data_IF_419836246473
#
_entry.id   IF_419836246473
#
_cell.length_a   1.000
_cell.length_b   1.000
_cell.length_c   1.000
_cell.angle_alpha   90.00
_cell.angle_beta   90.00
_cell.angle_gamma   90.00
#
_symmetry.space_group_name_H-M   'P 1'
#
loop_
_entity.id
_entity.type
_entity.pdbx_description
1 polymer ?
#
# COMPACT_ATOMS: atom_id res chain seq x y z
N UNK A 1 27.53 18.06 18.71
CA UNK A 1 27.22 17.10 19.61
C UNK A 1 26.50 15.98 19.95
N UNK A 2 27.13 14.88 19.69
CA UNK A 2 26.03 13.29 19.75
C UNK A 2 25.83 13.17 21.07
N UNK A 3 24.52 13.10 21.46
CA UNK A 3 23.57 12.78 22.92
C UNK A 3 22.87 11.52 22.92
N UNK A 4 23.38 11.06 23.72
CA UNK A 4 22.93 9.14 23.58
C UNK A 4 22.48 8.86 25.25
N UNK A 5 21.84 9.72 25.95
CA UNK A 5 20.35 9.50 26.91
C UNK A 5 19.37 9.10 27.05
N UNK A 6 18.97 7.84 26.70
CA UNK A 6 17.76 7.78 26.37
C UNK A 6 17.38 6.66 27.96
N UNK A 7 18.05 6.26 28.51
CA UNK A 7 17.81 5.08 29.43
C UNK A 7 18.29 5.87 30.98
N UNK A 8 17.37 5.91 32.20
CA UNK A 8 17.96 6.09 33.67
C UNK A 8 18.74 5.12 33.89
N UNK A 9 19.71 5.80 34.53
CA UNK A 9 20.87 4.92 35.62
C UNK A 9 20.37 3.95 36.00
N UNK A 10 19.87 2.55 35.79
CA UNK A 10 19.21 1.98 36.59
C UNK A 10 20.06 1.04 37.62
N UNK A 11 21.57 1.15 37.67
CA UNK A 11 22.93 1.02 38.53
C UNK A 11 22.49 1.65 40.11
N UNK A 12 21.73 2.71 39.83
CA UNK A 12 21.40 3.61 41.22
C UNK A 12 20.30 3.07 42.26
N UNK A 13 19.63 1.91 41.36
CA UNK A 13 18.24 1.50 41.70
C UNK A 13 18.60 0.11 42.22
N UNK A 14 17.83 -0.14 43.41
CA UNK A 14 18.37 -1.33 43.94
C UNK A 14 17.77 -2.87 43.30
N UNK A 15 18.79 -3.17 43.06
CA UNK A 15 18.33 -4.75 42.14
C UNK A 15 16.80 -5.32 42.30
N UNK A 16 16.43 -5.20 43.29
CA UNK A 16 14.37 -5.75 43.55
C UNK A 16 13.51 -4.32 42.88
N UNK A 17 13.99 -3.96 42.32
CA UNK A 17 12.66 -2.49 42.31
C UNK A 17 13.24 -2.15 40.40
N UNK A 18 14.47 -2.78 39.80
CA UNK A 18 14.72 -2.60 38.73
C UNK A 18 14.14 -2.56 37.67
N UNK A 19 13.52 -3.38 37.81
CA UNK A 19 11.91 -3.85 36.74
C UNK A 19 10.76 -2.90 36.80
N UNK A 20 10.35 -2.67 37.76
CA UNK A 20 10.06 -0.95 38.00
C UNK A 20 10.00 0.07 37.63
N UNK A 21 11.53 0.07 37.50
CA UNK A 21 12.22 1.48 36.83
C UNK A 21 11.97 1.76 35.48
N UNK A 22 12.65 0.05 35.28
CA UNK A 22 12.67 0.34 33.15
C UNK A 22 11.33 0.07 33.00
N UNK A 23 9.91 -0.50 33.15
CA UNK A 23 8.78 -0.64 32.70
C UNK A 23 8.11 0.62 32.73
N UNK A 24 8.48 1.72 33.91
CA UNK A 24 8.13 2.93 33.99
C UNK A 24 8.48 4.05 32.88
N UNK A 25 10.00 3.98 32.83
CA UNK A 25 10.52 4.40 31.80
C UNK A 25 10.16 3.98 30.29
N UNK A 26 9.81 3.11 29.73
CA UNK A 26 9.71 2.52 28.40
C UNK A 26 8.37 2.78 28.64
N UNK A 27 7.45 3.32 29.49
CA UNK A 27 5.84 3.62 29.17
C UNK A 27 6.01 4.92 29.20
N UNK A 28 6.58 5.76 29.92
CA UNK A 28 7.02 6.98 29.58
C UNK A 28 7.56 7.17 28.17
N UNK A 29 8.77 6.57 27.71
CA UNK A 29 8.86 6.79 25.80
C UNK A 29 7.78 6.41 25.17
N UNK A 30 6.89 5.27 24.90
CA UNK A 30 6.15 5.12 24.78
C UNK A 30 5.20 6.06 24.10
N UNK A 31 5.10 6.91 25.31
CA UNK A 31 3.62 8.51 25.04
C UNK A 31 5.10 9.13 24.44
N UNK A 32 6.20 9.21 24.47
CA UNK A 32 6.86 10.23 23.78
C UNK A 32 6.52 9.87 22.04
N UNK A 33 6.69 8.80 22.24
CA UNK A 33 6.53 8.46 20.55
C UNK A 33 5.33 8.47 19.45
N UNK A 34 3.93 8.61 20.75
CA UNK A 34 3.15 8.65 20.29
C UNK A 34 2.80 10.20 20.11
N UNK A 35 2.96 11.33 20.77
CA UNK A 35 2.95 12.44 20.83
C UNK A 35 4.08 12.87 19.72
N UNK A 36 4.94 12.39 19.37
CA UNK A 36 6.10 11.97 17.90
C UNK A 36 5.05 12.29 16.59
N UNK A 37 4.39 10.72 16.66
CA UNK A 37 3.41 10.49 15.73
C UNK A 37 2.51 10.80 15.34
N UNK A 38 1.36 11.70 15.80
CA UNK A 38 0.48 12.40 16.39
C UNK A 38 1.16 13.79 15.49
N UNK A 39 2.18 14.17 16.04
CA UNK A 39 2.39 15.90 15.60
C UNK A 39 3.04 15.46 14.23
N UNK A 40 3.53 14.46 13.59
CA UNK A 40 4.33 14.03 12.58
C UNK A 40 3.36 13.51 11.36
N UNK A 41 1.82 13.36 11.91
CA UNK A 41 1.14 12.28 11.24
C UNK A 41 0.50 12.63 9.54
N UNK A 42 0.26 14.43 9.47
CA UNK A 42 0.34 15.03 8.10
C UNK A 42 0.92 14.93 7.53
N UNK A 43 2.27 15.13 7.86
CA UNK A 43 3.47 15.28 7.20
C UNK A 43 3.83 13.78 6.67
N UNK A 44 3.85 12.89 7.52
CA UNK A 44 4.12 11.32 6.94
C UNK A 44 3.24 10.81 5.86
N UNK A 45 1.90 11.05 5.84
CA UNK A 45 1.30 10.64 5.08
C UNK A 45 1.54 11.67 3.64
N UNK A 46 1.31 13.18 3.27
CA UNK A 46 2.15 14.26 2.55
C UNK A 46 3.26 13.42 1.95
N UNK A 47 4.31 12.43 2.42
CA UNK A 47 5.86 12.07 1.83
C UNK A 47 5.36 11.01 1.31
N UNK A 48 3.92 10.56 1.73
CA UNK A 48 3.47 8.79 0.76
C UNK A 48 3.00 8.92 -0.22
N UNK A 49 1.92 10.46 -0.17
CA UNK A 49 1.44 10.41 -2.08
C UNK A 49 2.82 10.89 -2.74
N UNK A 50 4.00 11.25 -2.24
CA UNK A 50 5.23 11.42 -2.98
C UNK A 50 5.91 11.00 -4.09
N UNK A 51 6.09 9.66 -3.08
CA UNK A 51 6.16 8.43 -3.54
C UNK A 51 5.65 7.96 -4.88
N UNK A 52 5.83 7.59 -5.98
CA UNK A 52 5.63 7.17 -7.19
C UNK A 52 5.07 5.76 -6.98
N UNK A 53 3.94 4.88 -7.29
CA UNK A 53 3.70 3.18 -7.73
C UNK A 53 4.26 2.84 -8.48
N UNK A 54 4.31 1.62 -8.09
CA UNK A 54 5.40 0.37 -8.67
C UNK A 54 3.57 -0.48 -9.75
N UNK A 55 2.71 -0.22 -8.70
CA UNK A 55 1.55 -1.34 -8.88
C UNK A 55 2.17 -2.96 -8.30
N UNK A 56 2.57 -3.50 -9.72
CA UNK A 56 2.60 -4.73 -8.91
C UNK A 56 4.10 -5.58 -9.98
N UNK A 57 5.08 -6.32 -9.60
CA UNK A 57 6.14 -7.14 -10.62
C UNK A 57 6.11 -8.63 -10.47
N UNK A 58 5.71 -9.36 -11.61
CA UNK A 58 5.52 -10.52 -11.75
C UNK A 58 6.83 -11.27 -10.99
N UNK A 59 8.19 -10.95 -11.12
CA UNK A 59 9.61 -11.47 -10.89
C UNK A 59 9.83 -10.49 -9.92
N UNK A 60 9.92 -10.88 -8.23
CA UNK A 60 10.41 -10.00 -7.88
C UNK A 60 12.04 -11.36 -6.82
N UNK A 61 13.17 -10.26 -6.43
CA UNK A 61 14.05 -10.75 -6.24
C UNK A 61 14.29 -9.91 -4.79
N UNK A 62 14.99 -10.34 -4.06
CA UNK A 62 15.09 -9.48 -2.42
C UNK A 62 15.39 -8.22 -2.25
N UNK A 63 15.89 -7.39 -3.11
CA UNK A 63 16.31 -5.76 -3.61
C UNK A 63 14.43 -5.51 -3.65
N UNK A 64 13.60 -6.04 -3.61
CA UNK A 64 11.89 -5.40 -3.43
C UNK A 64 12.07 -4.82 -2.13
N UNK A 65 12.50 -6.21 -1.07
CA UNK A 65 12.31 -6.00 1.06
C UNK A 65 12.83 -3.98 0.72
N UNK A 66 14.58 -4.56 0.20
CA UNK A 66 14.76 -2.67 0.30
C UNK A 66 14.13 -1.44 -0.20
N UNK A 67 13.25 -2.06 -1.04
CA UNK A 67 12.91 -0.89 -1.66
C UNK A 67 11.70 -0.60 -0.39
N UNK A 68 10.78 -1.40 0.05
CA UNK A 68 10.20 -1.63 0.73
C UNK A 68 10.53 -0.62 2.30
N UNK A 69 11.68 -1.08 2.53
CA UNK A 69 12.08 -0.13 4.35
C UNK A 69 12.59 0.94 3.48
N UNK A 70 12.93 1.43 2.54
CA UNK A 70 13.14 2.74 1.40
C UNK A 70 12.13 3.74 2.10
N UNK A 71 11.32 3.12 1.15
CA UNK A 71 9.71 3.63 1.50
C UNK A 71 9.72 4.47 2.68
N UNK A 72 9.49 3.17 3.64
CA UNK A 72 8.98 3.47 5.32
C UNK A 72 10.13 4.80 5.69
N UNK A 73 11.54 4.57 5.21
CA UNK A 73 12.64 5.75 5.92
C UNK A 73 11.82 6.79 5.37
N UNK A 74 11.79 7.46 4.24
CA UNK A 74 11.23 8.39 3.03
C UNK A 74 9.94 8.89 4.29
N UNK A 75 8.85 7.85 3.91
CA UNK A 75 7.67 8.64 5.26
C UNK A 75 7.71 8.67 5.90
N UNK A 76 9.09 8.22 7.08
CA UNK A 76 9.16 8.81 8.50
C UNK A 76 10.34 9.73 7.99
N UNK A 77 10.59 10.52 7.33
CA UNK A 77 11.71 11.54 7.19
C UNK A 77 13.30 11.19 6.95
N UNK A 78 13.88 10.10 7.13
CA UNK A 78 15.07 9.30 7.06
C UNK A 78 15.51 9.18 5.59
N UNK A 79 15.83 10.53 5.20
CA UNK A 79 15.98 10.54 4.04
C UNK A 79 17.41 9.91 3.52
N UNK A 80 18.84 10.15 4.42
CA UNK A 80 20.29 9.68 4.80
C UNK A 80 20.18 8.29 4.57
N UNK A 81 19.48 7.54 5.28
CA UNK A 81 19.02 6.02 5.24
C UNK A 81 17.78 5.51 4.20
N UNK A 82 17.17 6.10 3.22
CA UNK A 82 16.56 6.10 2.08
C UNK A 82 17.40 5.63 0.69
N UNK A 83 17.81 7.26 0.69
CA UNK A 83 19.33 7.35 -0.27
C UNK A 83 20.41 6.16 0.11
N UNK A 84 20.45 5.71 1.04
CA UNK A 84 21.68 4.80 0.88
C UNK A 84 20.79 3.22 0.98
N UNK A 85 19.81 2.82 1.37
CA UNK A 85 18.98 1.67 0.48
C UNK A 85 18.52 1.34 -0.63
N UNK A 86 17.97 2.33 -1.33
CA UNK A 86 18.08 2.85 -2.56
C UNK A 86 19.10 2.85 -3.49
N UNK A 87 20.35 2.94 -2.64
CA UNK A 87 21.94 2.73 -3.69
C UNK A 87 22.08 1.45 -3.58
N UNK A 88 21.90 0.53 -2.48
CA UNK A 88 22.65 -0.85 -2.42
C UNK A 88 20.97 -1.49 -3.74
N UNK A 89 19.74 -1.21 -3.63
CA UNK A 89 19.16 -2.09 -3.98
C UNK A 89 19.43 -1.85 -5.47
N UNK A 90 19.47 -0.44 -6.16
CA UNK A 90 20.08 -0.50 -7.10
C UNK A 90 21.43 -0.98 -8.19
N UNK A 91 22.01 -0.90 -6.99
CA UNK A 91 23.78 -1.80 -7.32
C UNK A 91 23.32 -3.49 -7.32
N UNK A 92 22.69 -3.88 -6.35
CA UNK A 92 22.23 -5.19 -6.69
C UNK A 92 21.42 -5.95 -7.12
N UNK A 93 20.09 -4.90 -8.00
CA UNK A 93 19.40 -4.76 -9.55
C UNK A 93 20.47 -4.73 -10.12
N UNK A 94 21.12 -3.71 -10.80
CA UNK A 94 22.28 -3.76 -11.53
C UNK A 94 22.38 -4.91 -12.03
N UNK A 95 23.01 -5.95 -11.15
CA UNK A 95 24.38 -6.98 -10.97
C UNK A 95 23.49 -8.00 -11.09
N UNK A 96 21.94 -7.87 -10.46
CA UNK A 96 21.17 -9.33 -11.07
C UNK A 96 20.55 -9.07 -12.64
N UNK A 97 20.50 -7.70 -13.33
CA UNK A 97 20.06 -7.99 -14.63
C UNK A 97 21.28 -8.20 -15.51
N UNK A 98 22.42 -7.39 -15.50
CA UNK A 98 23.58 -7.92 -16.05
C UNK A 98 23.72 -9.52 -16.44
N UNK A 99 22.97 -9.82 -15.14
CA UNK A 99 23.31 -11.86 -15.13
C UNK A 99 22.09 -12.40 -16.02
N UNK A 100 20.91 -11.45 -15.93
CA UNK A 100 19.72 -12.25 -16.31
C UNK A 100 19.87 -11.93 -17.74
N UNK A 101 20.70 -11.06 -17.99
CA UNK A 101 20.70 -10.82 -19.69
C UNK A 101 22.18 -11.08 -20.35
N UNK A 102 22.30 -12.12 -19.98
CA UNK A 102 23.30 -12.67 -20.27
C UNK A 102 24.83 -12.33 -20.35
N UNK A 103 25.29 -11.25 -19.77
CA UNK A 103 26.40 -10.51 -18.86
C UNK A 103 27.25 -10.74 -17.69
N UNK A 104 27.46 -12.04 -17.22
CA UNK A 104 27.69 -12.33 -15.89
C UNK A 104 28.77 -11.60 -15.39
N UNK A 105 29.72 -12.13 -16.62
CA UNK A 105 30.89 -11.01 -16.31
C UNK A 105 30.91 -9.15 -16.31
N UNK A 106 29.84 -8.71 -15.86
CA UNK A 106 29.63 -7.38 -15.78
C UNK A 106 29.43 -6.84 -14.27
N UNK A 107 28.69 -8.31 -13.68
CA UNK A 107 28.67 -8.09 -12.29
C UNK A 107 29.97 -7.84 -11.58
N UNK A 108 30.97 -7.60 -11.56
CA UNK A 108 32.22 -7.42 -11.09
C UNK A 108 33.08 -6.48 -11.47
N UNK A 109 32.37 -5.84 -12.30
CA UNK A 109 32.80 -4.15 -12.78
C UNK A 109 32.12 -3.20 -11.78
N UNK A 110 32.42 -1.91 -11.29
CA UNK A 110 31.97 -0.71 -10.33
C UNK A 110 30.62 -0.90 -11.36
N UNK A 111 29.58 -0.34 -10.17
CA UNK A 111 28.48 0.15 -10.91
C UNK A 111 28.17 1.41 -11.89
N UNK A 112 29.03 2.43 -12.06
CA UNK A 112 29.69 3.10 -13.52
C UNK A 112 29.95 2.35 -14.34
N UNK A 113 30.86 1.58 -14.32
CA UNK A 113 31.26 1.25 -15.51
C UNK A 113 29.99 -0.34 -16.00
N UNK A 114 29.27 -1.01 -14.95
CA UNK A 114 28.36 -2.15 -15.39
C UNK A 114 27.89 -1.06 -16.26
N UNK A 115 26.90 -0.33 -15.89
CA UNK A 115 26.08 0.65 -16.18
C UNK A 115 26.41 1.39 -17.69
N UNK A 116 27.37 1.30 -17.58
CA UNK A 116 28.23 1.93 -19.02
C UNK A 116 27.82 0.91 -20.47
N UNK A 117 28.48 -0.23 -19.71
CA UNK A 117 28.74 -1.42 -20.82
C UNK A 117 26.92 -2.28 -20.77
N UNK A 118 26.27 -1.81 -20.19
CA UNK A 118 24.88 -2.59 -20.34
C UNK A 118 23.84 -1.40 -21.27
N UNK A 119 24.41 0.48 -21.35
CA UNK A 119 23.94 1.06 -22.41
C UNK A 119 24.96 0.78 -23.59
N UNK A 120 26.07 0.67 -23.61
CA UNK A 120 27.00 0.90 -24.98
C UNK A 120 26.63 -0.77 -25.26
N UNK A 121 26.15 -2.18 -24.90
CA UNK A 121 25.45 -2.62 -25.58
C UNK A 121 23.79 -2.66 -25.99
N UNK A 122 23.65 -2.11 -25.71
CA UNK A 122 22.21 -1.47 -26.07
C UNK A 122 21.26 -2.66 -25.18
N UNK A 123 21.67 -3.45 -24.02
CA UNK A 123 20.73 -3.69 -23.03
C UNK A 123 20.15 -3.18 -22.23
N UNK A 124 20.18 -2.12 -22.10
CA UNK A 124 19.09 -0.75 -21.16
C UNK A 124 18.80 0.45 -22.22
N UNK A 125 17.72 1.11 -21.88
CA UNK A 125 17.83 2.37 -23.26
C UNK A 125 18.37 3.59 -22.05
N UNK A 126 18.51 4.58 -22.74
CA UNK A 126 19.41 6.05 -22.25
C UNK A 126 18.36 6.72 -21.27
N UNK A 127 17.26 6.11 -21.36
CA UNK A 127 16.33 6.84 -19.81
C UNK A 127 16.75 5.90 -18.68
N UNK A 128 16.68 4.74 -19.06
CA UNK A 128 16.46 3.83 -17.75
C UNK A 128 18.12 4.19 -17.05
N UNK A 129 19.39 4.23 -18.32
CA UNK A 129 20.56 4.41 -18.21
C UNK A 129 20.65 6.10 -16.97
N UNK A 130 20.31 6.86 -17.77
CA UNK A 130 20.22 8.34 -16.95
C UNK A 130 19.04 7.99 -15.26
N UNK A 131 18.36 7.08 -15.17
CA UNK A 131 17.73 6.80 -13.77
C UNK A 131 18.76 6.27 -13.15
N UNK A 132 19.41 5.53 -13.38
CA UNK A 132 20.09 4.71 -12.33
C UNK A 132 21.60 5.58 -12.19
N UNK A 133 22.00 6.17 -13.33
CA UNK A 133 23.32 6.75 -13.01
C UNK A 133 22.85 8.10 -12.14
N UNK A 134 21.84 8.78 -11.93
CA UNK A 134 21.42 9.52 -11.23
C UNK A 134 20.83 9.00 -9.89
N UNK A 135 20.71 7.79 -9.57
CA UNK A 135 20.61 7.59 -8.13
C UNK A 135 22.21 7.04 -7.92
N UNK A 136 22.89 6.33 -8.47
CA UNK A 136 24.37 6.43 -8.25
C UNK A 136 25.07 7.65 -7.90
N UNK A 137 24.59 8.72 -8.78
CA UNK A 137 25.57 10.16 -8.26
C UNK A 137 25.02 10.67 -6.49
N UNK A 138 23.65 10.88 -6.67
CA UNK A 138 23.13 10.52 -4.98
C UNK A 138 24.06 9.70 -4.04
N UNK A 139 23.72 8.94 -4.11
CA UNK A 139 24.39 7.30 -3.13
C UNK A 139 25.67 7.80 -3.16
N UNK A 140 26.62 8.38 -4.17
CA UNK A 140 28.02 8.57 -3.95
C UNK A 140 28.71 9.54 -3.30
N UNK A 141 27.38 10.79 -3.33
CA UNK A 141 27.75 12.03 -2.77
C UNK A 141 27.35 11.65 -0.97
N UNK A 142 26.34 10.45 -0.69
CA UNK A 142 25.79 10.28 0.48
C UNK A 142 26.68 9.51 0.98
N UNK A 143 26.85 8.34 0.40
CA UNK A 143 27.86 7.24 0.79
C UNK A 143 29.15 8.01 1.50
N UNK A 144 29.98 8.68 0.26
CA UNK A 144 31.18 8.89 0.81
C UNK A 144 30.94 10.56 1.48
N UNK A 145 30.04 10.77 2.13
CA UNK A 145 29.86 11.74 2.98
C UNK A 145 30.74 13.32 2.43
N UNK A 146 30.38 13.84 1.17
CA UNK A 146 31.38 14.56 0.53
C UNK A 146 31.02 15.97 1.22
N UNK A 147 31.10 17.19 1.28
CA UNK A 147 31.32 18.19 1.58
C UNK A 147 30.33 18.90 1.00
N UNK A 148 29.65 18.54 -0.12
CA UNK A 148 28.54 19.05 -0.44
C UNK A 148 27.22 18.49 0.45
N UNK A 149 27.21 16.96 0.47
CA UNK A 149 26.61 16.49 1.08
C UNK A 149 26.26 16.76 2.31
N UNK A 150 27.58 16.72 3.00
CA UNK A 150 27.57 17.58 4.36
C UNK A 150 26.75 19.09 4.83
N UNK A 151 26.59 19.91 3.75
CA UNK A 151 25.93 21.24 3.50
C UNK A 151 24.35 21.32 3.52
N UNK A 152 23.99 20.19 2.76
CA UNK A 152 22.56 20.40 2.49
C UNK A 152 21.77 20.32 3.63
N UNK A 153 20.55 20.53 3.45
CA UNK A 153 19.67 21.21 4.03
C UNK A 153 18.77 19.79 4.41
N UNK A 154 17.57 19.87 5.29
CA UNK A 154 16.53 18.36 5.21
C UNK A 154 15.77 18.18 4.28
N UNK A 155 15.15 19.58 3.82
CA UNK A 155 14.41 19.96 2.42
C UNK A 155 15.85 19.47 1.11
N UNK A 156 16.71 19.64 0.68
CA UNK A 156 17.59 19.26 -0.01
C UNK A 156 17.79 17.65 0.57
N UNK A 157 17.81 17.35 1.31
CA UNK A 157 18.04 15.91 1.41
C UNK A 157 16.60 14.82 0.76
N UNK A 158 15.39 15.63 1.19
CA UNK A 158 14.09 15.13 1.09
C UNK A 158 13.98 15.16 -0.84
N UNK A 159 14.15 15.84 -1.22
CA UNK A 159 14.05 15.92 -2.57
C UNK A 159 15.38 14.74 -3.30
N UNK A 160 16.41 14.54 -3.05
CA UNK A 160 17.65 13.43 -3.28
C UNK A 160 16.84 12.30 -2.76
N UNK A 161 16.46 12.18 -1.86
CA UNK A 161 15.64 10.44 -1.59
C UNK A 161 14.31 10.12 -2.04
N UNK A 162 13.39 11.25 -2.92
CA UNK A 162 12.47 11.29 -3.32
C UNK A 162 12.98 10.62 -5.27
N UNK A 163 13.60 11.77 -5.46
CA UNK A 163 14.37 11.50 -6.82
C UNK A 163 14.89 9.92 -6.95
N UNK A 164 15.63 9.56 -6.08
CA UNK A 164 16.26 8.80 -5.66
C UNK A 164 15.69 7.07 -5.87
N UNK A 165 14.75 7.18 -4.99
CA UNK A 165 13.53 6.20 -4.66
C UNK A 165 12.84 6.10 -6.18
N UNK A 166 12.18 7.15 -6.60
CA UNK A 166 11.08 7.19 -7.82
C UNK A 166 12.27 6.79 -8.83
N UNK A 167 13.43 7.25 -9.07
CA UNK A 167 14.15 6.61 -10.08
C UNK A 167 14.50 5.21 -10.04
N UNK A 168 14.12 4.82 -8.76
CA UNK A 168 14.21 3.11 -9.15
C UNK A 168 13.43 2.55 -9.28
N UNK A 169 11.70 2.82 -8.32
CA UNK A 169 10.87 2.04 -9.27
C UNK A 169 9.94 2.51 -10.26
N UNK A 170 11.07 3.47 -11.14
CA UNK A 170 10.19 3.82 -12.19
C UNK A 170 11.40 2.99 -13.26
N UNK A 171 12.75 3.09 -13.12
CA UNK A 171 13.23 1.66 -13.82
C UNK A 171 12.82 0.29 -13.49
N UNK A 172 12.30 -0.04 -11.90
CA UNK A 172 11.75 -1.69 -11.97
C UNK A 172 10.36 -1.31 -13.42
N UNK A 173 9.40 -0.53 -13.05
CA UNK A 173 8.67 -0.49 -13.91
C UNK A 173 8.57 -0.63 -15.52
N UNK A 174 9.63 -0.19 -15.92
CA UNK A 174 10.25 -0.13 -17.29
C UNK A 174 10.37 -1.84 -17.08
N UNK A 175 11.43 -1.62 -16.59
CA UNK A 175 12.38 -3.35 -17.25
C UNK A 175 11.30 -4.42 -16.76
N UNK A 176 10.86 -4.69 -15.53
CA UNK A 176 10.09 -5.67 -14.94
C UNK A 176 8.56 -5.55 -14.82
N UNK A 177 8.15 -4.50 -15.27
CA UNK A 177 6.59 -4.42 -15.34
C UNK A 177 6.25 -5.26 -16.37
N UNK A 178 4.99 -5.58 -16.28
CA UNK A 178 4.37 -6.27 -17.59
C UNK A 178 3.58 -5.14 -18.62
N UNK A 179 3.36 -5.74 -19.69
CA UNK A 179 3.24 -5.15 -20.38
C UNK A 179 1.80 -5.46 -21.11
N UNK A 180 1.58 -6.44 -20.82
CA UNK A 180 0.26 -7.53 -21.36
C UNK A 180 -0.74 -7.35 -20.42
N UNK A 181 -2.25 -7.87 -20.94
CA UNK A 181 -3.42 -7.83 -20.63
C UNK A 181 -3.28 -8.96 -18.93
N UNK A 182 -3.68 -8.53 -18.11
CA UNK A 182 -4.35 -8.87 -16.83
C UNK A 182 -4.97 -10.13 -16.74
N UNK A 183 -4.45 -11.57 -17.27
CA UNK A 183 -5.59 -12.33 -16.57
C UNK A 183 -6.27 -12.77 -15.67
N UNK A 184 -7.55 -13.99 -15.53
CA UNK A 184 -8.03 -14.03 -14.14
C UNK A 184 -7.40 -14.80 -13.34
N UNK A 185 -6.44 -15.60 -13.55
CA UNK A 185 -4.98 -16.64 -12.94
C UNK A 185 -4.66 -14.78 -12.27
N UNK A 186 -3.80 -14.48 -12.61
CA UNK A 186 -2.86 -13.17 -12.27
C UNK A 186 -3.86 -12.15 -11.39
N UNK A 187 -4.88 -11.54 -11.76
CA UNK A 187 -5.59 -11.07 -11.46
C UNK A 187 -5.89 -11.15 -9.98
N UNK A 188 -6.22 -12.98 -9.62
CA UNK A 188 -6.97 -13.52 -8.44
C UNK A 188 -5.55 -13.61 -7.48
N UNK A 189 -4.04 -13.87 -8.09
CA UNK A 189 -2.89 -13.92 -7.34
C UNK A 189 -2.44 -12.83 -6.96
N UNK A 190 -2.69 -11.61 -7.70
CA UNK A 190 -2.37 -10.18 -6.99
C UNK A 190 -3.00 -9.96 -5.95
N UNK A 191 -4.86 -10.12 -6.09
CA UNK A 191 -5.38 -9.99 -4.63
C UNK A 191 -5.16 -11.10 -3.61
N UNK A 192 -4.80 -11.91 -3.68
CA UNK A 192 -4.05 -13.04 -2.45
C UNK A 192 -2.94 -12.87 -2.38
N UNK A 193 -1.84 -11.93 -2.95
CA UNK A 193 -0.90 -11.38 -2.68
C UNK A 193 -0.77 -10.46 -1.87
N UNK A 194 -2.43 -9.77 -2.41
CA UNK A 194 -2.21 -8.27 -0.90
C UNK A 194 -2.66 -8.38 0.42
N UNK A 195 -3.69 -9.76 0.19
CA UNK A 195 -4.05 -10.26 1.50
C UNK A 195 -3.06 -11.39 2.40
N UNK A 196 -2.07 -11.73 1.92
CA UNK A 196 -0.88 -12.86 2.43
C UNK A 196 0.34 -11.82 2.63
N UNK A 197 0.24 -10.23 2.65
CA UNK A 197 1.74 -9.69 2.51
C UNK A 197 2.07 -9.48 3.56
N UNK A 198 3.27 -9.90 4.03
CA UNK A 198 4.37 -9.64 5.18
C UNK A 198 4.21 -7.77 6.10
N UNK A 199 3.92 -7.13 4.76
CA UNK A 199 3.84 -5.58 5.06
C UNK A 199 2.71 -4.76 5.32
N UNK A 200 1.64 -5.41 5.35
CA UNK A 200 -0.22 -5.17 5.84
C UNK A 200 0.01 -4.89 6.97
N UNK A 201 -0.38 -3.64 7.56
CA UNK A 201 -0.29 -3.38 8.74
C UNK A 201 -1.80 -3.78 9.44
N UNK A 202 -2.81 -3.92 9.19
CA UNK A 202 -4.36 -4.33 9.68
C UNK A 202 -5.29 -4.31 8.14
N UNK A 203 -6.25 -5.30 8.68
CA UNK A 203 -7.25 -5.69 7.79
C UNK A 203 -7.97 -3.92 6.53
N UNK A 204 -7.81 -2.99 7.25
CA UNK A 204 -8.37 -1.54 6.49
C UNK A 204 -6.78 -1.53 5.44
N UNK A 205 -6.27 -1.42 5.61
CA UNK A 205 -5.17 -1.66 4.49
C UNK A 205 -5.12 -2.32 3.67
N UNK A 206 -5.55 -3.52 3.92
CA UNK A 206 -6.10 -5.13 2.50
C UNK A 206 -7.53 -4.37 2.34
N UNK A 207 -8.40 -4.01 2.44
CA UNK A 207 -9.32 -3.14 1.70
C UNK A 207 -8.86 -2.28 0.94
N UNK A 208 -8.09 -1.34 1.18
CA UNK A 208 -7.75 -0.37 0.56
C UNK A 208 -6.56 -0.62 -0.70
N UNK A 209 -5.68 -1.25 -0.32
CA UNK A 209 -5.12 -1.91 -1.61
C UNK A 209 -5.64 -2.67 -2.21
N UNK A 210 -6.54 -3.57 -1.93
CA UNK A 210 -7.26 -3.91 -2.69
C UNK A 210 -8.42 -3.63 -3.98
N UNK A 211 -8.99 -2.29 -3.34
CA UNK A 211 -9.55 -1.40 -3.82
C UNK A 211 -8.72 -0.67 -5.18
N UNK A 212 -7.57 -0.30 -4.66
CA UNK A 212 -7.33 0.53 -5.54
C UNK A 212 -6.17 -0.76 -6.72
N UNK A 213 -5.92 -1.42 -6.09
CA UNK A 213 -5.63 -2.51 -6.92
C UNK A 213 -6.77 -2.63 -8.06
N UNK A 214 -7.97 -3.06 -7.92
CA UNK A 214 -8.88 -3.34 -8.34
C UNK A 214 -9.22 -1.70 -9.80
N UNK A 215 -8.60 -0.92 -9.23
CA UNK A 215 -8.87 0.30 -9.93
C UNK A 215 -7.99 0.66 -11.03
N UNK A 216 -6.73 0.14 -10.66
CA UNK A 216 -5.21 0.23 -11.60
C UNK A 216 -5.21 -1.35 -12.32
N UNK A 217 -6.03 -2.33 -12.38
CA UNK A 217 -5.81 -3.41 -13.03
C UNK A 217 -7.08 -3.01 -13.92
N UNK A 218 -8.07 -3.14 -13.46
CA UNK A 218 -9.82 -3.17 -14.31
C UNK A 218 -9.63 -1.58 -15.35
N UNK A 219 -9.20 -0.86 -14.35
CA UNK A 219 -9.28 0.78 -15.34
C UNK A 219 -10.56 1.31 -14.78
N UNK A 220 -11.09 1.34 -13.87
CA UNK A 220 -12.62 0.66 -13.27
C UNK A 220 -12.54 1.90 -12.45
N UNK A 221 -13.58 2.96 -11.97
CA UNK A 221 -13.62 4.03 -10.97
C UNK A 221 -14.39 3.38 -10.14
N UNK A 222 -14.13 2.74 -9.31
CA UNK A 222 -14.36 1.73 -8.19
C UNK A 222 -15.10 2.35 -6.80
N UNK A 223 -14.57 3.45 -6.79
CA UNK A 223 -14.93 4.49 -5.51
C UNK A 223 -15.67 5.25 -6.16
N UNK A 224 -16.87 5.77 -5.49
CA UNK A 224 -17.68 6.81 -5.54
C UNK A 224 -17.10 8.17 -5.46
N UNK A 225 -17.50 9.02 -5.77
CA UNK A 225 -17.77 10.83 -5.58
C UNK A 225 -17.46 10.91 -4.43
N UNK A 226 -16.18 11.96 -3.54
CA UNK A 226 -16.10 12.30 -2.35
C UNK A 226 -17.38 12.76 -2.13
N UNK A 227 -18.14 13.29 -2.35
CA UNK A 227 -19.62 14.10 -2.17
C UNK A 227 -20.60 12.74 -2.06
N UNK A 228 -20.57 12.07 -2.34
CA UNK A 228 -21.87 10.73 -2.57
C UNK A 228 -21.81 10.45 -1.18
N UNK A 229 -22.46 10.19 -0.02
CA UNK A 229 -22.76 9.94 0.99
C UNK A 229 -23.65 8.41 1.15
N UNK A 230 -24.51 8.36 0.17
CA UNK A 230 -25.29 7.24 -0.12
C UNK A 230 -25.72 7.03 -1.40
N UNK A 231 -25.81 5.78 -1.54
CA UNK A 231 -26.06 5.01 -2.77
C UNK A 231 -27.36 4.35 -2.34
N UNK A 232 -28.44 4.82 -3.50
CA UNK A 232 -29.82 4.02 -3.78
C UNK A 232 -29.81 3.66 -4.69
N UNK A 233 -30.78 2.50 -4.50
CA UNK A 233 -30.85 1.36 -5.75
C UNK A 233 -31.92 0.72 -5.58
N UNK A 234 -33.02 1.38 -6.67
CA UNK A 234 -34.73 0.35 -6.79
C UNK A 234 -34.11 -0.53 -7.94
N UNK A 235 -34.70 -1.77 -7.77
CA UNK A 235 -34.58 -2.79 -9.37
C UNK A 235 -35.34 -3.56 -8.59
N UNK A 236 -35.88 -4.46 -9.52
CA UNK A 236 -36.14 -6.08 -9.65
C UNK A 236 -35.34 -7.07 -9.34
N UNK A 237 -35.47 -7.79 -8.28
CA UNK A 237 -34.92 -8.91 -7.59
C UNK A 237 -35.56 -10.59 -7.57
N UNK A 238 -35.06 -11.39 -7.54
CA UNK A 238 -35.62 -12.90 -7.03
C UNK A 238 -35.01 -12.70 -5.58
N UNK A 239 -35.80 -12.98 -4.60
CA UNK A 239 -35.49 -13.64 -2.95
C UNK A 239 -34.88 -14.45 -3.76
N UNK A 240 -33.51 -14.96 -3.16
CA UNK A 240 -33.66 -16.30 -3.05
C UNK A 240 -32.95 -16.73 -1.90
N UNK A 241 -33.18 -16.45 -1.11
CA UNK A 241 -33.10 -16.89 0.85
C UNK A 241 -33.57 -15.62 1.65
N UNK A 242 -34.19 -15.96 2.78
CA UNK A 242 -35.02 -15.39 3.82
C UNK A 242 -34.35 -15.80 5.09
N UNK A 243 -33.24 -15.29 5.82
CA UNK A 243 -32.78 -16.12 6.99
C UNK A 243 -33.25 -15.30 8.07
N UNK A 244 -34.52 -15.73 8.85
CA UNK A 244 -34.72 -14.96 10.10
C UNK A 244 -33.74 -15.21 11.37
N UNK A 245 -32.90 -16.00 11.20
CA UNK A 245 -31.96 -16.23 12.54
C UNK A 245 -30.58 -15.58 11.90
N UNK A 246 -30.11 -14.67 11.43
CA UNK A 246 -29.59 -13.40 11.08
C UNK A 246 -30.03 -12.04 10.45
N UNK A 247 -31.63 -12.33 10.27
CA UNK A 247 -31.84 -11.16 9.94
C UNK A 247 -31.88 -10.43 8.31
N UNK A 248 -31.60 -11.09 7.60
CA UNK A 248 -31.08 -11.25 6.22
C UNK A 248 -31.92 -11.81 5.03
N UNK A 249 -31.69 -10.83 4.08
CA UNK A 249 -32.74 -11.54 3.00
C UNK A 249 -31.22 -11.53 1.63
N UNK A 250 -31.54 -12.25 1.21
CA UNK A 250 -30.42 -12.48 -0.08
C UNK A 250 -31.22 -12.67 -1.55
N UNK A 251 -30.99 -11.47 -1.76
CA UNK A 251 -31.42 -11.01 -3.62
C UNK A 251 -30.65 -11.00 -4.42
N UNK A 252 -31.32 -11.52 -5.66
CA UNK A 252 -30.69 -11.36 -6.99
C UNK A 252 -31.28 -10.45 -7.58
N UNK A 253 -30.51 -9.55 -8.14
CA UNK A 253 -30.94 -8.15 -9.12
C UNK A 253 -31.02 -9.24 -10.67
N UNK A 254 -32.32 -8.78 -10.64
CA UNK A 254 -32.67 -9.51 -12.39
C UNK A 254 -31.96 -8.86 -13.52
N UNK A 255 -31.54 -7.87 -13.05
CA UNK A 255 -30.86 -6.87 -14.26
C UNK A 255 -29.40 -6.99 -14.82
N UNK A 256 -28.62 -7.33 -13.71
CA UNK A 256 -27.35 -7.87 -13.87
C UNK A 256 -26.91 -9.37 -13.06
N UNK A 257 -27.95 -9.65 -12.41
CA UNK A 257 -27.27 -11.34 -11.91
C UNK A 257 -26.91 -11.16 -10.94
N UNK A 258 -26.40 -10.04 -10.10
CA UNK A 258 -25.36 -9.95 -9.32
C UNK A 258 -26.19 -10.24 -7.96
N UNK A 259 -25.94 -10.95 -6.46
CA UNK A 259 -26.60 -11.34 -5.07
C UNK A 259 -26.13 -9.97 -4.30
N UNK A 260 -27.18 -9.74 -3.71
CA UNK A 260 -27.03 -8.48 -2.38
C UNK A 260 -27.35 -9.36 -0.98
N UNK A 261 -26.91 -9.37 -0.04
CA UNK A 261 -27.18 -9.72 0.94
C UNK A 261 -27.92 -8.39 1.89
N UNK A 262 -28.99 -8.08 1.86
CA UNK A 262 -29.69 -7.05 2.56
C UNK A 262 -30.17 -7.69 4.17
N UNK A 263 -29.24 -6.78 5.48
CA UNK A 263 -30.33 -6.58 6.88
C UNK A 263 -31.38 -6.11 6.72
N UNK A 264 -32.14 -6.56 7.30
CA UNK A 264 -33.01 -5.81 8.31
C UNK A 264 -33.30 -5.27 9.45
N UNK A 265 -33.38 -4.19 10.21
CA UNK A 265 -33.44 -3.44 11.54
C UNK A 265 -34.18 -4.54 12.27
N UNK A 266 -33.95 -4.94 13.88
CA UNK A 266 -34.79 -6.04 14.41
C UNK A 266 -35.79 -5.31 14.30
N UNK A 267 -35.80 -3.60 14.54
CA UNK A 267 -37.02 -3.13 14.78
C UNK A 267 -37.73 -2.90 13.74
N UNK A 268 -37.76 -3.42 12.21
CA UNK A 268 -38.47 -3.45 11.32
C UNK A 268 -38.85 -5.35 11.11
N UNK A 269 -38.19 -5.81 11.53
CA UNK A 269 -38.34 -7.12 11.38
C UNK A 269 -39.48 -7.71 10.87
N UNK A 270 -40.83 -7.46 11.86
CA UNK A 270 -42.28 -7.06 11.78
C UNK A 270 -42.69 -6.88 10.55
N UNK A 271 -42.52 -5.65 10.11
CA UNK A 271 -42.69 -5.28 8.40
C UNK A 271 -42.06 -6.23 7.38
N UNK A 272 -41.30 -6.46 7.48
CA UNK A 272 -40.95 -7.30 6.32
C UNK A 272 -41.38 -9.17 6.64
N UNK A 273 -41.48 -9.62 8.02
CA UNK A 273 -41.85 -10.74 7.70
C UNK A 273 -43.61 -10.29 7.65
N UNK A 274 -44.64 -9.55 7.58
CA UNK A 274 -45.59 -9.15 7.57
C UNK A 274 -46.10 -9.27 5.80
N UNK A 275 -44.90 -9.05 4.84
CA UNK A 275 -45.00 -8.93 3.46
C UNK A 275 -44.86 -10.67 2.97
N UNK A 276 -44.29 -11.67 3.95
CA UNK A 276 -44.11 -13.38 4.05
C UNK A 276 -43.63 -13.49 2.44
N UNK A 277 -42.96 -12.83 2.50
CA UNK A 277 -41.66 -13.14 1.67
C UNK A 277 -40.85 -14.38 1.10
N UNK A 278 -41.25 -15.54 0.27
CA UNK A 278 -40.34 -16.91 0.49
C UNK A 278 -39.21 -16.60 -1.23
N UNK A 279 -38.71 -17.83 -1.29
CA UNK A 279 -38.29 -18.32 -1.86
C UNK A 279 -38.28 -18.30 -3.33
N UNK A 280 -37.59 -17.60 -4.27
CA UNK A 280 -38.26 -17.32 -5.95
C UNK A 280 -39.19 -16.17 -6.26
N UNK A 281 -39.89 -15.75 -4.98
CA UNK A 281 -40.70 -14.49 -5.20
C UNK A 281 -39.67 -13.63 -5.98
N UNK A 282 -40.43 -13.01 -6.69
CA UNK A 282 -39.85 -11.62 -7.71
C UNK A 282 -40.66 -10.49 -6.54
N UNK A 283 -39.55 -9.60 -6.16
CA UNK A 283 -40.08 -8.44 -5.73
C UNK A 283 -39.19 -7.21 -6.51
N UNK A 284 -39.89 -6.23 -6.52
CA UNK A 284 -39.48 -4.74 -6.15
C UNK A 284 -38.83 -4.26 -5.22
N UNK A 285 -37.72 -3.95 -4.94
CA UNK A 285 -36.66 -3.77 -3.67
C UNK A 285 -36.33 -2.32 -3.90
N UNK A 286 -36.32 -1.33 -2.86
CA UNK A 286 -35.16 -0.08 -2.75
C UNK A 286 -34.15 -0.32 -1.70
N UNK A 287 -32.88 -0.46 -1.93
CA UNK A 287 -31.81 -0.85 -1.29
C UNK A 287 -30.85 0.76 -0.74
N UNK A 288 -30.34 0.82 0.10
CA UNK A 288 -29.55 2.00 0.44
C UNK A 288 -28.27 1.23 1.02
N UNK A 289 -27.27 2.36 0.63
CA UNK A 289 -26.02 2.10 1.10
C UNK A 289 -25.28 3.02 1.55
N UNK A 290 -24.85 3.18 3.16
CA UNK A 290 -23.74 4.13 3.14
C UNK A 290 -22.66 4.10 2.69
N UNK A 291 -21.61 5.25 1.93
CA UNK A 291 -20.61 5.33 1.33
C UNK A 291 -19.77 5.34 2.55
N UNK A 292 -18.50 4.22 2.62
CA UNK A 292 -17.47 4.56 3.84
C UNK A 292 -16.29 5.51 3.23
N UNK A 293 -14.87 5.04 4.48
CA UNK A 293 -14.49 6.49 4.13
C UNK A 293 -13.41 5.87 3.03
N UNK A 294 -14.07 4.74 2.51
CA UNK A 294 -12.73 4.29 1.49
C UNK A 294 -13.84 4.47 -0.36
N UNK A 295 -14.61 5.28 0.05
CA UNK A 295 -15.55 5.51 -1.17
C UNK A 295 -16.69 4.00 -1.67
N UNK A 296 -16.77 3.41 -0.84
CA UNK A 296 -17.05 1.97 -1.02
C UNK A 296 -18.48 2.18 -0.69
N UNK A 297 -18.95 1.46 -1.04
CA UNK A 297 -20.57 0.86 -0.16
C UNK A 297 -20.28 -0.16 0.72
N UNK A 298 -20.53 0.04 1.50
CA UNK A 298 -20.47 -0.94 2.72
C UNK A 298 -21.68 -2.19 3.23
N UNK A 299 -22.11 -1.75 4.42
CA UNK A 299 -23.67 -2.67 4.43
C UNK A 299 -24.18 -2.20 3.73
N UNK A 300 -25.17 -2.92 3.17
CA UNK A 300 -26.54 -2.50 2.11
C UNK A 300 -27.48 -2.77 3.08
N UNK A 301 -28.83 -2.02 3.04
CA UNK A 301 -29.90 -1.99 3.65
C UNK A 301 -31.86 -2.17 2.79
N UNK A 302 -32.35 -2.72 3.46
CA UNK A 302 -33.59 -2.40 2.87
C UNK A 302 -34.39 -1.59 3.59
N UNK A 303 -34.93 -0.32 2.31
CA UNK A 303 -35.56 0.71 2.51
C UNK A 303 -36.76 0.35 2.02
N UNK A 304 -37.27 -0.01 1.43
CA UNK A 304 -38.45 -0.92 0.94
C UNK A 304 -38.35 -2.11 0.32
N UNK A 305 -39.86 -3.18 0.50
CA UNK A 305 -40.10 -4.16 -0.81
C UNK A 305 -41.17 -4.39 -0.53
N UNK A 306 -41.88 -4.75 -1.60
CA UNK A 306 -42.92 -5.42 -2.15
C UNK A 306 -42.41 -6.50 -3.37
N UNK A 307 -43.74 -7.16 -3.39
CA UNK A 307 -43.72 -8.18 -3.90
C UNK A 307 -44.90 -7.84 -5.08
N UNK A 308 -43.93 -8.37 -6.31
CA UNK A 308 -44.46 -7.83 -7.80
C UNK A 308 -46.00 -9.11 -8.06
#
# INVERSE_FOLDING_TARGET
MYIDFHKYNYNLVPISKRDEYIARDQESYKQILRKWFESNLDSIVERKWEVSEIHYLKNISDFIKLIREAEQLFELGFYTGCIALVGVASEDFLKYLAITLGKPQYESLTQFNRLNSLKGDNLISPSTHTLLDKIREIRNDCLHYNQNFKQKSNLDLKVDALTALNSLKETFKDILGDTVAINANEFSSIITGIGSGDDIKNTDEIAIKVKNAISHLLKFPIAFDPSTKVQVRTSIFTVREVDEDFDEISLRDDSNGFIVIVEFPETERKYYQDKKLKDNDTVIATLFSLIDKNGLTAEWRLLDIDTL
#
